data_IF_880246605666
#
_entry.id   IF_880246605666
#
_cell.length_a   1.000
_cell.length_b   1.000
_cell.length_c   1.000
_cell.angle_alpha   90.00
_cell.angle_beta   90.00
_cell.angle_gamma   90.00
#
_symmetry.space_group_name_H-M   'P 1'
#
loop_
_entity.id
_entity.type
_entity.pdbx_description
1 polymer ?
#
# COMPACT_ATOMS: atom_id res chain seq x y z
N UNK A 1 9.61 7.91 8.53
CA UNK A 1 9.86 7.06 7.00
C UNK A 1 10.49 5.44 7.30
N UNK A 2 11.66 5.83 7.66
CA UNK A 2 12.21 4.30 7.19
C UNK A 2 11.80 3.63 8.28
N UNK A 3 11.61 3.64 9.32
CA UNK A 3 10.96 2.36 10.42
C UNK A 3 9.91 1.95 9.84
N UNK A 4 8.99 2.98 9.56
CA UNK A 4 7.56 2.94 9.32
C UNK A 4 7.73 1.82 8.00
N UNK A 5 8.18 2.15 6.86
CA UNK A 5 9.09 1.15 6.05
C UNK A 5 9.08 -0.52 6.50
N UNK A 6 9.88 -0.37 7.18
CA UNK A 6 10.82 -1.66 7.62
C UNK A 6 9.59 -2.89 8.45
N UNK A 7 8.63 -1.74 9.29
CA UNK A 7 7.42 -2.76 9.58
C UNK A 7 6.30 -3.05 8.78
N UNK A 8 6.51 -2.32 7.45
CA UNK A 8 5.37 -2.66 6.42
C UNK A 8 6.23 -3.81 5.64
N UNK A 9 7.39 -3.65 5.52
CA UNK A 9 7.85 -4.72 4.88
C UNK A 9 8.09 -5.97 5.64
N UNK A 10 7.95 -5.93 6.45
CA UNK A 10 7.68 -6.88 7.38
C UNK A 10 6.22 -7.74 7.59
N UNK A 11 5.26 -6.92 7.59
CA UNK A 11 3.70 -7.30 6.70
C UNK A 11 3.63 -7.81 5.84
N UNK A 12 4.01 -7.08 4.41
CA UNK A 12 3.78 -7.74 3.69
C UNK A 12 4.43 -9.26 3.59
N UNK A 13 6.05 -9.60 3.79
CA UNK A 13 6.11 -10.64 3.34
C UNK A 13 5.36 -11.78 4.27
N UNK A 14 4.79 -11.53 5.59
CA UNK A 14 4.13 -12.38 6.19
C UNK A 14 2.60 -12.95 5.61
N UNK A 15 1.81 -11.40 5.09
CA UNK A 15 1.30 -11.28 3.77
C UNK A 15 0.96 -12.64 2.86
N UNK A 16 2.71 -12.38 2.18
CA UNK A 16 2.93 -13.28 1.12
C UNK A 16 3.47 -14.83 1.95
N UNK A 17 3.58 -14.79 3.04
CA UNK A 17 3.56 -16.23 3.50
C UNK A 17 2.35 -16.82 3.64
N UNK A 18 1.65 -16.32 4.50
CA UNK A 18 -0.01 -17.08 4.66
C UNK A 18 -1.03 -16.96 3.41
N UNK A 19 -0.88 -16.35 2.23
CA UNK A 19 -1.79 -16.26 1.44
C UNK A 19 -1.28 -17.59 0.24
N UNK A 20 -2.29 -18.23 0.17
CA UNK A 20 -2.51 -19.54 -0.92
C UNK A 20 -2.21 -18.75 -2.23
N UNK A 21 -1.54 -19.36 -3.52
CA UNK A 21 -1.36 -18.96 -4.29
C UNK A 21 -2.30 -18.63 -5.76
N UNK A 22 -2.11 -17.66 -6.38
CA UNK A 22 -3.45 -17.13 -6.99
C UNK A 22 -4.66 -16.21 -6.41
N UNK A 23 -4.33 -15.80 -4.28
CA UNK A 23 -5.17 -14.96 -3.98
C UNK A 23 -5.12 -13.93 -4.06
N UNK A 24 -5.92 -13.10 -3.39
CA UNK A 24 -5.56 -11.50 -3.22
C UNK A 24 -5.52 -11.01 -2.10
N UNK A 25 -4.58 -9.86 -1.77
CA UNK A 25 -4.56 -8.72 -0.70
C UNK A 25 -4.85 -7.81 -1.22
N UNK A 26 -6.05 -7.36 -0.76
CA UNK A 26 -6.55 -5.54 -0.74
C UNK A 26 -5.71 -4.81 0.66
N UNK A 27 -4.82 -3.57 0.06
CA UNK A 27 -4.36 -2.87 0.99
C UNK A 27 -4.92 -0.84 0.51
N UNK A 28 -5.57 -0.83 1.49
CA UNK A 28 -5.85 1.13 1.42
C UNK A 28 -4.48 1.63 1.66
N UNK A 29 -4.35 2.91 1.06
CA UNK A 29 -3.38 3.61 1.56
C UNK A 29 -3.43 4.52 0.70
N UNK A 30 -2.76 5.69 1.58
CA UNK A 30 -2.65 7.18 0.90
C UNK A 30 -1.06 7.65 1.06
N UNK A 31 -0.61 8.81 0.28
CA UNK A 31 0.37 9.06 0.41
C UNK A 31 0.37 10.30 1.88
N UNK A 32 1.08 10.45 2.16
CA UNK A 32 1.28 10.71 3.73
C UNK A 32 1.78 12.29 3.62
N UNK A 33 1.32 13.32 4.30
CA UNK A 33 2.49 15.03 4.32
C UNK A 33 3.10 14.46 5.55
N UNK A 34 4.10 14.30 5.58
CA UNK A 34 4.98 14.28 6.57
C UNK A 34 6.28 15.66 6.93
N UNK A 35 6.38 16.12 7.55
CA UNK A 35 7.31 17.44 7.82
C UNK A 35 7.07 18.48 6.49
N UNK A 36 6.17 18.64 6.08
CA UNK A 36 5.95 19.73 5.07
C UNK A 36 6.16 19.17 3.43
N UNK A 37 6.05 17.41 3.72
CA UNK A 37 6.68 16.98 2.42
C UNK A 37 5.57 15.60 1.97
N UNK A 38 5.55 15.23 0.72
CA UNK A 38 4.73 14.22 0.47
C UNK A 38 5.50 13.19 0.23
N UNK A 39 5.32 12.19 1.27
CA UNK A 39 5.59 10.65 1.00
C UNK A 39 4.67 9.55 0.48
N UNK A 40 5.61 9.37 -0.59
CA UNK A 40 4.78 8.32 -1.71
C UNK A 40 4.46 6.98 -1.33
N UNK A 41 3.90 7.17 -0.19
CA UNK A 41 3.72 5.86 0.73
C UNK A 41 3.27 4.47 -0.93
N UNK A 42 2.15 5.18 -1.10
CA UNK A 42 1.32 4.42 -2.52
C UNK A 42 2.34 4.00 -3.44
N UNK A 43 3.24 4.47 -4.43
CA UNK A 43 4.42 3.89 -5.05
C UNK A 43 5.17 2.90 -4.16
N UNK A 44 5.56 3.28 -3.22
CA UNK A 44 6.89 2.48 -2.50
C UNK A 44 5.55 0.92 -2.08
N UNK A 45 4.69 0.46 -1.65
CA UNK A 45 4.05 0.06 -1.36
C UNK A 45 3.71 -0.83 -2.94
N UNK A 46 3.55 -0.40 -3.65
CA UNK A 46 3.63 -1.24 -5.51
C UNK A 46 4.90 -1.98 -5.42
N UNK A 47 5.71 -0.88 -5.44
CA UNK A 47 7.07 -0.94 -6.12
C UNK A 47 7.78 -2.28 -4.89
N UNK A 48 7.19 -2.20 -3.57
CA UNK A 48 7.51 -3.33 -3.25
C UNK A 48 6.99 -4.73 -3.18
N UNK A 49 5.53 -4.64 -3.14
CA UNK A 49 5.11 -5.89 -3.12
C UNK A 49 5.28 -6.65 -4.43
N UNK A 50 5.86 -5.85 -5.99
CA UNK A 50 5.32 -6.61 -6.97
C UNK A 50 6.99 -6.98 -6.68
N UNK A 51 7.77 -6.50 -6.45
CA UNK A 51 9.39 -6.93 -6.47
C UNK A 51 9.02 -8.56 -5.16
N UNK A 52 8.32 -8.00 -4.05
CA UNK A 52 8.05 -9.28 -3.17
C UNK A 52 7.41 -10.59 -4.11
N UNK A 53 6.80 -10.22 -4.99
CA UNK A 53 6.30 -11.67 -5.31
C UNK A 53 4.60 -11.70 -5.41
N UNK A 54 3.95 -10.73 -4.94
CA UNK A 54 2.61 -9.78 -5.99
C UNK A 54 2.38 -9.22 -7.24
N UNK A 55 1.38 -9.23 -7.81
CA UNK A 55 1.24 -8.91 -8.97
C UNK A 55 -0.15 -7.94 -8.38
N UNK A 56 -0.13 -6.30 -8.91
CA UNK A 56 -0.85 -5.90 -8.75
C UNK A 56 -2.05 -5.70 -10.03
N UNK A 57 -3.45 -5.64 -9.58
CA UNK A 57 -4.53 -6.03 -10.83
C UNK A 57 -5.25 -5.00 -10.43
N UNK A 58 -5.51 -4.21 -9.69
CA UNK A 58 -6.33 -3.12 -9.52
C UNK A 58 -5.68 -1.85 -8.49
N UNK A 59 -5.45 -0.59 -8.97
CA UNK A 59 -5.13 0.86 -8.45
C UNK A 59 -6.52 1.32 -8.66
N UNK A 60 -7.50 1.28 -7.55
CA UNK A 60 -8.38 2.29 -7.57
C UNK A 60 -8.71 3.54 -6.45
N UNK A 61 -9.04 4.90 -6.93
CA UNK A 61 -8.67 5.66 -6.23
C UNK A 61 -9.90 6.02 -4.97
N UNK A 62 -9.90 6.39 -4.40
CA UNK A 62 -10.82 6.66 -3.48
C UNK A 62 -10.53 7.60 -2.48
N UNK A 63 -11.58 8.67 -3.24
CA UNK A 63 -11.54 10.43 -2.76
C UNK A 63 -12.45 10.14 -0.54
N UNK A 64 -11.42 10.64 -0.47
CA UNK A 64 -11.83 10.94 1.50
C UNK A 64 -12.69 11.92 1.47
N UNK A 65 -14.06 12.12 2.28
CA UNK A 65 -14.64 13.12 2.28
C UNK A 65 -14.65 13.14 3.68
N UNK A 66 -14.08 14.35 4.47
CA UNK A 66 -14.59 14.76 5.66
C UNK A 66 -13.63 16.44 6.02
N UNK A 67 -14.18 17.36 7.00
CA UNK A 67 -14.31 18.74 7.10
C UNK A 67 -12.59 18.80 7.49
N UNK A 68 -11.81 17.56 8.07
CA UNK A 68 -10.57 17.71 8.32
C UNK A 68 -9.18 17.07 8.17
N UNK A 69 -9.66 16.29 6.85
CA UNK A 69 -8.46 15.85 5.87
C UNK A 69 -8.03 16.52 5.28
N UNK A 70 -6.59 16.32 5.91
CA UNK A 70 -5.00 16.60 5.22
C UNK A 70 -4.92 15.85 4.29
N UNK A 71 -5.13 14.79 4.35
CA UNK A 71 -4.78 13.44 3.01
C UNK A 71 -6.42 13.36 2.61
N UNK A 72 -6.26 14.08 1.31
CA UNK A 72 -7.42 13.88 -0.05
C UNK A 72 -7.82 13.22 -0.94
N UNK A 73 -7.10 11.74 -1.04
CA UNK A 73 -7.08 10.85 -1.45
C UNK A 73 -6.26 9.55 -1.46
N UNK A 74 -6.89 8.18 -1.24
CA UNK A 74 -6.43 7.01 -0.87
C UNK A 74 -6.25 6.20 -2.14
N UNK A 75 -5.21 5.18 -2.10
CA UNK A 75 -5.85 3.94 -3.09
C UNK A 75 -5.96 2.69 -2.21
N UNK A 76 -6.97 1.90 -2.76
CA UNK A 76 -7.34 0.64 -2.62
C UNK A 76 -6.31 -0.06 -3.79
N UNK A 77 -5.39 -0.58 -3.48
CA UNK A 77 -4.53 -1.54 -4.27
C UNK A 77 -4.75 -2.87 -4.15
N UNK A 78 -5.47 -3.56 -5.38
CA UNK A 78 -5.22 -5.39 -5.06
C UNK A 78 -4.67 -6.41 -5.70
N UNK A 79 -3.73 -6.50 -4.77
CA UNK A 79 -2.73 -7.76 -5.45
C UNK A 79 -3.12 -9.15 -5.70
N UNK A 80 -2.76 -9.91 -6.57
CA UNK A 80 -2.49 -11.19 -6.39
C UNK A 80 -1.52 -11.74 -5.95
N UNK A 81 -1.30 -12.84 -5.11
CA UNK A 81 0.22 -13.35 -5.13
C UNK A 81 0.50 -14.03 -6.32
N UNK A 82 1.50 -14.19 -6.82
CA UNK A 82 2.35 -14.95 -7.92
C UNK A 82 1.86 -16.53 -7.69
#
# INVERSE_FOLDING_TARGET
>A
VHLYNEDMKTAYREMLRVLKPGKFAAIVIGNAPYQGREIRTVKFTIDYMERLGFHLLRNIDKIIFGLYNVMQKENILIFRKA
#
